data_IF_436816806865
#
_entry.id   IF_436816806865
#
_cell.length_a   1.000
_cell.length_b   1.000
_cell.length_c   1.000
_cell.angle_alpha   90.00
_cell.angle_beta   90.00
_cell.angle_gamma   90.00
#
_symmetry.space_group_name_H-M   'P 1'
#
loop_
_entity.id
_entity.type
_entity.pdbx_description
1 polymer ?
#
# COMPACT_ATOMS: atom_id res chain seq x y z
N UNK A 1 28.51 -23.66 32.00
CA UNK A 1 27.16 -23.53 31.20
C UNK A 1 26.17 -24.33 30.35
N UNK A 2 25.16 -24.45 30.49
CA UNK A 2 24.09 -25.51 30.35
C UNK A 2 24.19 -24.97 28.86
N UNK A 3 24.83 -26.18 28.05
CA UNK A 3 24.40 -26.34 26.69
C UNK A 3 23.12 -26.87 26.05
N UNK A 4 22.39 -27.81 26.82
CA UNK A 4 20.83 -27.79 26.55
C UNK A 4 20.19 -26.56 26.92
N UNK A 5 20.11 -26.12 28.05
CA UNK A 5 19.15 -24.67 27.77
C UNK A 5 19.60 -23.51 26.97
N UNK A 6 20.65 -23.66 26.45
CA UNK A 6 21.64 -22.21 25.18
C UNK A 6 20.79 -22.86 24.06
N UNK A 7 20.73 -24.32 24.04
CA UNK A 7 20.68 -24.78 22.57
C UNK A 7 18.59 -24.41 22.62
N UNK A 8 17.77 -25.22 23.55
CA UNK A 8 16.49 -25.11 23.50
C UNK A 8 16.29 -23.32 23.44
N UNK A 9 17.40 -22.96 24.06
CA UNK A 9 16.40 -21.40 24.08
C UNK A 9 16.55 -21.02 22.98
N UNK A 10 17.67 -20.90 22.21
CA UNK A 10 17.70 -20.85 20.83
C UNK A 10 17.17 -21.01 19.99
N UNK A 11 16.74 -22.50 19.85
CA UNK A 11 15.87 -22.90 18.84
C UNK A 11 14.13 -22.59 19.03
N UNK A 12 14.04 -22.19 20.47
CA UNK A 12 12.64 -21.63 20.75
C UNK A 12 12.38 -20.17 19.96
N UNK A 13 13.49 -19.26 19.86
CA UNK A 13 13.52 -18.04 20.12
C UNK A 13 13.81 -18.03 18.31
N UNK A 14 14.71 -18.50 17.66
CA UNK A 14 14.72 -19.26 16.70
C UNK A 14 13.56 -19.50 15.80
N UNK A 15 12.99 -20.26 16.19
CA UNK A 15 11.60 -20.79 15.39
C UNK A 15 10.69 -19.72 15.74
N UNK A 16 10.65 -19.02 16.53
CA UNK A 16 9.52 -17.75 16.88
C UNK A 16 9.90 -16.93 16.37
N UNK A 17 10.57 -16.52 15.66
CA UNK A 17 11.55 -15.47 14.54
C UNK A 17 11.44 -16.00 13.27
N UNK A 18 11.24 -17.04 13.05
CA UNK A 18 11.70 -17.81 11.41
C UNK A 18 10.65 -17.43 10.70
N UNK A 19 10.93 -16.09 9.70
CA UNK A 19 9.92 -15.57 9.10
C UNK A 19 9.10 -14.54 9.08
N UNK A 20 9.16 -13.89 10.47
CA UNK A 20 8.59 -12.66 10.90
C UNK A 20 9.13 -11.67 9.59
N UNK A 21 8.46 -10.49 9.62
CA UNK A 21 8.06 -9.29 9.07
C UNK A 21 9.80 -8.86 9.00
N UNK A 22 10.50 -8.61 10.26
CA UNK A 22 11.57 -8.44 10.20
C UNK A 22 12.67 -8.90 9.60
N UNK A 23 12.56 -10.17 9.35
CA UNK A 23 13.66 -10.50 8.48
C UNK A 23 13.31 -10.51 7.06
N UNK A 24 12.50 -10.54 6.70
CA UNK A 24 12.01 -10.02 5.21
C UNK A 24 12.74 -8.61 4.89
N UNK A 25 12.33 -7.65 6.21
CA UNK A 25 13.05 -6.39 6.19
C UNK A 25 14.10 -6.39 6.17
N UNK A 26 14.88 -7.23 6.74
CA UNK A 26 16.53 -7.09 6.70
C UNK A 26 17.39 -7.71 5.35
N UNK A 27 15.91 -8.86 4.66
CA UNK A 27 16.89 -9.37 3.28
C UNK A 27 16.85 -8.16 2.14
N UNK A 28 15.38 -7.46 2.56
CA UNK A 28 15.21 -6.38 1.49
C UNK A 28 16.23 -5.54 1.26
N UNK A 29 16.82 -4.78 2.84
CA UNK A 29 18.04 -3.50 3.17
C UNK A 29 18.89 -4.55 2.47
N UNK A 30 19.48 -5.76 2.50
CA UNK A 30 20.26 -6.59 2.25
C UNK A 30 20.10 -6.57 0.41
N UNK A 31 19.27 -6.68 0.00
CA UNK A 31 19.11 -6.66 -1.45
C UNK A 31 19.11 -5.82 -2.22
N UNK A 32 19.10 -4.33 -1.69
CA UNK A 32 19.00 -3.03 -2.00
C UNK A 32 20.44 -2.32 -1.62
N UNK A 33 21.27 -2.62 -0.57
CA UNK A 33 22.78 -2.04 -0.15
C UNK A 33 23.35 -2.63 -0.72
N UNK A 34 24.63 -1.46 -1.38
CA UNK A 34 25.88 -1.65 -2.10
C UNK A 34 26.47 -2.40 -1.53
N UNK A 35 26.35 -2.59 -0.06
CA UNK A 35 27.22 -3.66 0.91
C UNK A 35 25.98 -4.26 2.16
N UNK A 36 26.20 -5.61 1.39
CA UNK A 36 25.40 -6.65 2.23
C UNK A 36 25.57 -6.90 3.68
N UNK A 37 26.53 -7.38 3.28
CA UNK A 37 27.58 -7.55 4.92
C UNK A 37 27.33 -6.62 6.09
N UNK A 38 27.38 -5.45 5.44
CA UNK A 38 26.86 -4.76 6.16
C UNK A 38 25.82 -4.28 7.06
N UNK A 39 24.58 -4.70 5.99
CA UNK A 39 23.14 -4.82 6.33
C UNK A 39 22.83 -5.79 7.28
N UNK A 40 24.01 -7.43 7.34
CA UNK A 40 23.98 -8.09 7.84
C UNK A 40 24.31 -7.74 9.29
N UNK A 41 25.52 -7.28 9.30
CA UNK A 41 25.90 -7.15 10.82
C UNK A 41 25.20 -6.41 11.56
N UNK A 42 24.60 -5.05 11.26
CA UNK A 42 24.17 -4.06 11.82
C UNK A 42 22.37 -4.68 12.05
N UNK A 43 21.63 -5.35 11.22
CA UNK A 43 21.13 -5.56 11.42
C UNK A 43 20.73 -7.07 12.85
N UNK A 44 21.99 -7.80 12.80
CA UNK A 44 22.58 -8.83 13.47
C UNK A 44 23.16 -8.16 14.88
N UNK A 45 23.43 -7.65 15.08
CA UNK A 45 23.65 -6.56 16.23
C UNK A 45 22.56 -5.36 16.89
N UNK A 46 21.30 -5.00 16.25
CA UNK A 46 20.05 -4.63 16.53
C UNK A 46 19.33 -5.77 17.31
N UNK A 47 19.60 -6.72 16.58
CA UNK A 47 18.73 -8.22 17.33
C UNK A 47 19.36 -8.52 18.71
N UNK A 48 20.80 -8.74 18.38
CA UNK A 48 21.35 -9.18 19.94
C UNK A 48 21.18 -8.56 20.72
N UNK A 49 20.98 -6.68 20.73
CA UNK A 49 20.85 -6.06 21.37
C UNK A 49 19.68 -5.64 22.15
N UNK A 50 18.81 -5.94 21.32
CA UNK A 50 17.10 -5.82 21.59
C UNK A 50 16.86 -6.99 22.42
N UNK A 51 17.28 -7.98 22.19
CA UNK A 51 17.11 -9.54 22.58
C UNK A 51 17.86 -9.51 24.11
N UNK A 52 18.88 -8.85 23.92
CA UNK A 52 19.91 -9.04 25.70
C UNK A 52 19.14 -8.25 26.36
N UNK A 53 18.44 -6.65 25.90
CA UNK A 53 18.09 -5.51 26.80
C UNK A 53 16.36 -6.75 27.68
N UNK A 54 15.86 -7.09 26.49
CA UNK A 54 14.73 -8.27 26.94
C UNK A 54 14.44 -8.93 27.72
N UNK A 55 16.01 -9.66 27.86
CA UNK A 55 16.49 -10.63 28.89
C UNK A 55 16.93 -9.95 29.85
N UNK A 56 17.30 -8.90 30.34
CA UNK A 56 17.62 -8.03 30.91
C UNK A 56 16.38 -7.49 31.87
N UNK A 57 15.98 -7.13 31.36
CA UNK A 57 14.51 -6.52 31.81
C UNK A 57 13.29 -6.95 32.23
N UNK A 58 13.42 -8.74 31.92
CA UNK A 58 12.76 -9.66 31.89
C UNK A 58 13.23 -10.09 33.25
N UNK A 59 14.60 -10.69 33.22
CA UNK A 59 15.18 -11.40 34.57
C UNK A 59 14.74 -10.00 36.37
N UNK A 60 14.83 -8.95 35.44
CA UNK A 60 14.73 -7.89 36.76
C UNK A 60 13.34 -7.82 37.05
N UNK A 61 12.64 -7.91 36.16
CA UNK A 61 11.29 -8.19 36.45
C UNK A 61 10.20 -9.52 37.41
N UNK A 62 11.10 -10.34 36.96
CA UNK A 62 10.61 -11.80 37.75
C UNK A 62 11.19 -11.83 38.58
N UNK A 63 12.43 -10.97 39.33
CA UNK A 63 12.78 -10.94 40.84
C UNK A 63 11.85 -10.14 41.56
N UNK A 64 11.00 -9.30 41.62
CA UNK A 64 10.37 -8.41 41.69
C UNK A 64 8.90 -8.26 41.70
N UNK A 65 8.04 -9.16 40.76
CA UNK A 65 6.76 -10.26 40.47
C UNK A 65 6.92 -11.61 41.05
N UNK A 66 6.05 -12.05 41.41
CA UNK A 66 5.66 -13.68 41.48
C UNK A 66 5.23 -14.18 40.16
N UNK A 67 6.22 -15.59 39.84
CA UNK A 67 5.94 -15.55 38.69
C UNK A 67 3.92 -16.29 38.27
N UNK A 68 3.40 -16.18 39.32
CA UNK A 68 1.59 -16.64 38.70
C UNK A 68 0.92 -14.72 38.05
N UNK A 69 1.94 -13.92 38.96
CA UNK A 69 1.37 -12.65 38.17
C UNK A 69 2.39 -12.59 36.62
N UNK A 70 3.07 -12.62 36.45
CA UNK A 70 4.22 -12.85 35.24
C UNK A 70 2.90 -13.35 33.82
N UNK A 71 2.98 -14.50 34.49
CA UNK A 71 1.77 -15.38 33.70
C UNK A 71 0.96 -14.89 33.31
N UNK A 72 0.16 -14.50 34.22
CA UNK A 72 -1.40 -13.51 33.98
C UNK A 72 -1.25 -12.55 33.14
N UNK A 73 -0.38 -11.63 33.77
CA UNK A 73 -0.10 -9.99 33.18
C UNK A 73 0.52 -10.38 31.80
N UNK A 74 1.49 -11.15 31.07
CA UNK A 74 1.58 -11.70 30.42
C UNK A 74 0.46 -11.98 29.49
N UNK A 75 -0.41 -13.10 29.68
CA UNK A 75 -1.80 -13.95 28.81
C UNK A 75 -2.28 -12.77 28.65
N UNK A 76 -2.85 -11.64 29.52
CA UNK A 76 -3.50 -10.54 29.56
C UNK A 76 -3.43 -9.73 28.46
N UNK A 77 -2.19 -9.27 28.85
CA UNK A 77 -1.50 -8.47 27.53
C UNK A 77 -1.57 -8.62 25.89
N UNK A 78 -1.70 -9.98 25.86
CA UNK A 78 -1.54 -10.50 25.25
C UNK A 78 -3.00 -10.66 23.90
N UNK A 79 -3.92 -10.93 25.04
CA UNK A 79 -5.13 -10.81 24.85
C UNK A 79 -5.99 -9.12 23.99
N UNK A 80 -5.25 -8.39 25.57
CA UNK A 80 -5.45 -7.03 24.79
C UNK A 80 -4.56 -6.73 23.72
N UNK A 81 -3.63 -6.94 23.19
CA UNK A 81 -2.64 -6.21 22.18
C UNK A 81 -3.51 -6.87 20.92
N UNK A 82 -3.99 -8.27 21.58
CA UNK A 82 -5.03 -9.32 20.27
C UNK A 82 -6.01 -8.74 19.86
N UNK A 83 -6.80 -8.14 21.27
CA UNK A 83 -8.13 -7.23 20.85
C UNK A 83 -7.99 -5.92 20.02
N UNK A 84 -6.74 -5.13 20.33
CA UNK A 84 -6.99 -3.78 19.91
C UNK A 84 -6.16 -4.11 18.31
N UNK A 85 -5.30 -4.97 18.17
CA UNK A 85 -4.86 -5.18 16.42
C UNK A 85 -6.61 -5.76 15.94
N UNK A 86 -6.95 -6.78 16.16
CA UNK A 86 -8.07 -6.63 15.72
C UNK A 86 -9.39 -6.04 15.72
N UNK A 87 -9.59 -5.00 16.81
CA UNK A 87 -10.64 -3.70 16.40
C UNK A 87 -9.93 -3.14 16.20
N UNK A 88 -8.82 -2.80 15.55
CA UNK A 88 -7.91 -1.50 14.42
C UNK A 88 -8.02 -1.95 13.24
N UNK A 89 -8.07 -3.20 13.21
CA UNK A 89 -7.97 -3.66 11.83
C UNK A 89 -9.89 -3.88 11.61
N UNK A 90 -10.71 -4.18 12.39
CA UNK A 90 -12.23 -3.99 12.50
C UNK A 90 -12.79 -2.20 12.07
N UNK A 91 -12.08 -1.91 12.71
CA UNK A 91 -12.30 -0.41 12.70
C UNK A 91 -11.56 0.65 11.55
N UNK A 92 -11.24 -0.28 10.45
CA UNK A 92 -10.65 0.51 9.37
C UNK A 92 -11.96 0.25 8.41
N UNK A 93 -12.43 1.72 8.64
CA UNK A 93 -12.45 2.51 7.35
C UNK A 93 -11.31 3.17 6.86
N UNK A 94 -10.71 2.84 5.64
CA UNK A 94 -9.56 3.11 4.95
C UNK A 94 -9.18 4.19 5.10
N UNK A 95 -8.11 4.09 6.84
CA UNK A 95 -8.01 5.61 7.49
C UNK A 95 -6.57 5.63 6.74
N UNK A 96 -6.27 6.62 5.63
CA UNK A 96 -5.16 7.23 5.27
C UNK A 96 -4.09 7.26 6.50
N UNK A 97 -3.08 6.35 6.36
CA UNK A 97 -2.18 7.18 7.32
C UNK A 97 -0.91 8.07 7.11
N UNK A 98 -1.17 8.82 8.16
CA UNK A 98 -0.08 9.93 7.69
C UNK A 98 1.56 9.35 7.51
N UNK A 99 1.81 9.67 6.31
CA UNK A 99 2.84 9.35 5.31
C UNK A 99 4.08 9.49 5.95
N UNK A 100 4.81 8.72 6.28
CA UNK A 100 6.34 8.57 7.07
C UNK A 100 7.05 9.10 5.87
N UNK A 101 7.94 10.37 6.40
CA UNK A 101 8.79 11.09 5.32
C UNK A 101 9.52 9.97 5.36
N UNK A 102 9.74 10.01 3.49
CA UNK A 102 10.46 9.31 2.85
C UNK A 102 12.34 9.19 3.37
N UNK A 103 12.50 7.90 3.99
CA UNK A 103 13.53 7.53 4.21
C UNK A 103 14.55 7.50 3.05
N UNK A 104 15.71 8.86 2.79
CA UNK A 104 16.48 8.94 1.77
C UNK A 104 17.56 7.63 1.37
N UNK A 105 16.75 6.62 0.47
CA UNK A 105 17.96 5.70 0.40
C UNK A 105 17.74 5.40 -1.24
N UNK A 106 19.52 5.47 -1.41
CA UNK A 106 19.40 5.71 -3.39
C UNK A 106 19.33 4.26 -4.31
N UNK A 107 18.89 5.10 -5.21
CA UNK A 107 18.91 4.84 -6.55
C UNK A 107 18.28 3.33 -6.81
N UNK A 108 17.31 2.91 -7.67
CA UNK A 108 17.30 2.24 -8.80
C UNK A 108 15.78 3.16 -9.54
N UNK A 109 16.27 3.55 -10.29
CA UNK A 109 15.38 4.68 -11.56
C UNK A 109 14.63 2.91 -11.86
N UNK A 110 13.36 2.81 -11.88
CA UNK A 110 12.65 2.35 -12.91
C UNK A 110 12.80 3.18 -14.32
N UNK A 111 13.31 1.89 -14.92
CA UNK A 111 13.60 1.70 -16.35
C UNK A 111 12.38 2.53 -17.33
N UNK A 112 12.54 4.08 -17.36
CA UNK A 112 11.37 4.94 -18.18
C UNK A 112 10.45 4.03 -19.37
N UNK A 113 10.74 3.08 -19.45
CA UNK A 113 9.61 1.96 -20.13
C UNK A 113 8.05 1.56 -19.15
N UNK A 114 8.85 1.07 -17.98
CA UNK A 114 7.71 0.58 -16.93
C UNK A 114 7.19 1.74 -16.76
N UNK A 115 7.67 2.79 -16.25
CA UNK A 115 6.65 3.91 -15.43
C UNK A 115 6.36 4.39 -16.47
N UNK A 116 6.14 4.44 -17.74
CA UNK A 116 4.97 5.02 -18.73
C UNK A 116 4.31 3.84 -19.03
N UNK A 117 4.41 2.39 -18.80
CA UNK A 117 3.66 1.60 -18.99
C UNK A 117 2.14 1.49 -18.02
N UNK A 118 2.86 1.40 -17.34
CA UNK A 118 2.09 1.78 -15.81
C UNK A 118 1.30 3.16 -15.43
N UNK A 119 1.86 4.12 -16.03
CA UNK A 119 1.32 5.77 -16.12
C UNK A 119 0.08 5.90 -17.61
N UNK A 120 0.37 4.66 -18.57
CA UNK A 120 -0.49 4.56 -19.57
C UNK A 120 -2.05 3.73 -18.77
N UNK A 121 -1.45 2.68 -18.29
CA UNK A 121 -2.64 2.25 -17.37
C UNK A 121 -3.63 2.75 -16.72
N UNK A 122 -2.67 3.62 -15.80
CA UNK A 122 -3.79 5.28 -15.16
C UNK A 122 -4.33 5.67 -16.06
N UNK A 123 -3.83 6.35 -17.04
CA UNK A 123 -4.89 6.82 -17.88
C UNK A 123 -5.99 6.26 -18.71
N UNK A 124 -6.22 4.92 -18.81
CA UNK A 124 -6.78 4.07 -19.63
C UNK A 124 -7.66 3.89 -18.39
N UNK A 125 -7.64 3.72 -16.93
CA UNK A 125 -8.31 3.33 -16.07
C UNK A 125 -9.49 4.73 -15.78
N UNK A 126 -8.88 5.96 -15.91
CA UNK A 126 -9.89 7.02 -15.68
C UNK A 126 -10.89 7.78 -16.90
N UNK A 127 -10.30 6.84 -18.02
CA UNK A 127 -10.66 7.17 -19.48
C UNK A 127 -12.03 6.14 -19.03
N UNK A 128 -11.87 5.04 -18.87
CA UNK A 128 -12.81 4.42 -18.53
C UNK A 128 -13.83 4.18 -17.15
N UNK A 129 -13.15 5.07 -16.04
CA UNK A 129 -14.07 5.59 -15.32
C UNK A 129 -15.35 6.94 -15.32
N UNK A 130 -14.84 7.81 -16.21
CA UNK A 130 -15.50 8.72 -17.08
C UNK A 130 -16.54 8.06 -17.78
N UNK A 131 -16.35 7.27 -19.15
CA UNK A 131 -16.96 6.73 -19.63
C UNK A 131 -18.32 5.93 -18.62
N UNK A 132 -17.92 5.32 -17.75
CA UNK A 132 -18.97 4.69 -16.80
C UNK A 132 -19.39 6.02 -15.70
N UNK A 133 -18.96 6.76 -15.52
CA UNK A 133 -19.81 7.57 -15.11
C UNK A 133 -20.47 8.63 -15.52
N UNK A 134 -20.23 8.73 -17.29
CA UNK A 134 -21.36 9.51 -17.94
C UNK A 134 -22.66 8.78 -18.00
N UNK A 135 -22.67 7.30 -18.57
CA UNK A 135 -23.22 6.49 -18.75
C UNK A 135 -24.14 5.77 -17.17
N UNK A 136 -24.09 6.43 -15.97
CA UNK A 136 -24.34 6.29 -15.24
C UNK A 136 -25.38 7.86 -14.54
N UNK A 137 -24.51 8.57 -15.32
CA UNK A 137 -25.31 10.00 -15.51
C UNK A 137 -26.53 10.21 -16.00
N UNK A 138 -26.09 9.38 -17.27
CA UNK A 138 -27.36 9.46 -18.55
C UNK A 138 -28.89 8.42 -17.57
N UNK A 139 -28.76 7.21 -16.97
CA UNK A 139 -29.90 6.50 -16.14
C UNK A 139 -30.19 7.30 -15.09
N UNK A 140 -29.30 7.83 -14.24
CA UNK A 140 -29.55 8.76 -12.81
C UNK A 140 -30.78 9.46 -12.63
N UNK A 141 -31.97 9.18 -12.10
CA UNK A 141 -33.25 9.67 -11.78
C UNK A 141 -33.48 11.39 -10.65
N UNK A 142 -32.03 10.70 -10.18
CA UNK A 142 -32.13 11.33 -8.79
C UNK A 142 -31.07 13.13 -9.28
N UNK A 143 -31.44 13.59 -8.94
CA UNK A 143 -31.25 14.94 -9.29
C UNK A 143 -29.84 15.44 -8.28
N UNK A 144 -29.78 14.82 -6.93
CA UNK A 144 -28.47 15.12 -6.53
C UNK A 144 -27.57 14.34 -6.57
N UNK A 145 -27.82 13.04 -6.93
CA UNK A 145 -26.53 12.06 -7.44
C UNK A 145 -26.15 12.02 -8.39
N UNK A 146 -27.16 12.76 -9.37
CA UNK A 146 -27.00 13.34 -10.96
C UNK A 146 -25.56 14.30 -11.22
N UNK A 147 -26.23 15.32 -10.33
CA UNK A 147 -25.34 16.83 -9.99
C UNK A 147 -23.58 16.34 -9.29
N UNK A 148 -24.00 15.17 -8.41
CA UNK A 148 -22.71 14.42 -7.64
C UNK A 148 -21.98 13.93 -8.80
N UNK A 149 -22.47 13.31 -9.84
CA UNK A 149 -22.02 12.21 -11.04
C UNK A 149 -21.48 13.32 -11.84
N UNK A 150 -21.78 14.34 -12.19
CA UNK A 150 -21.77 15.40 -13.07
C UNK A 150 -20.07 16.27 -12.24
N UNK A 151 -19.79 16.27 -11.49
CA UNK A 151 -18.85 17.38 -10.73
C UNK A 151 -18.21 16.25 -11.08
N UNK A 152 -18.07 14.86 -10.48
CA UNK A 152 -17.20 13.86 -10.52
C UNK A 152 -16.48 13.66 -11.82
N UNK A 153 -17.05 13.46 -12.46
CA UNK A 153 -16.77 13.63 -14.08
C UNK A 153 -15.76 14.46 -14.31
N UNK A 154 -15.98 15.72 -14.32
CA UNK A 154 -15.44 17.27 -14.50
C UNK A 154 -14.11 16.86 -13.80
N UNK A 155 -14.20 17.15 -12.47
CA UNK A 155 -12.46 16.74 -11.95
C UNK A 155 -12.01 15.17 -12.13
N UNK A 156 -12.37 13.96 -12.80
CA UNK A 156 -11.77 12.68 -13.32
C UNK A 156 -11.10 13.31 -14.56
N UNK A 157 -12.04 14.36 -15.56
CA UNK A 157 -11.00 14.66 -16.47
C UNK A 157 -9.81 15.42 -16.56
N UNK A 158 -9.81 16.44 -15.27
CA UNK A 158 -8.36 16.61 -14.98
C UNK A 158 -7.75 16.08 -14.61
N UNK A 159 -7.73 15.08 -13.88
CA UNK A 159 -6.96 13.86 -13.54
C UNK A 159 -6.09 13.31 -14.96
N UNK A 160 -6.84 12.74 -15.83
CA UNK A 160 -6.35 12.31 -17.09
C UNK A 160 -5.26 13.30 -17.60
N UNK A 161 -5.44 14.65 -17.64
CA UNK A 161 -4.54 15.89 -18.28
C UNK A 161 -3.01 15.70 -17.39
N UNK A 162 -3.15 15.26 -15.95
CA UNK A 162 -1.98 15.69 -14.93
C UNK A 162 -1.55 14.08 -15.31
N UNK A 163 -2.26 13.40 -15.39
CA UNK A 163 -1.40 11.56 -16.28
C UNK A 163 -0.41 12.01 -17.03
N UNK A 164 -0.91 12.77 -18.04
CA UNK A 164 -1.06 12.49 -19.33
C UNK A 164 0.23 13.95 -19.12
N UNK A 165 0.38 14.87 -18.19
CA UNK A 165 1.83 15.56 -18.06
C UNK A 165 2.79 15.18 -17.41
N UNK A 166 2.76 13.99 -16.47
CA UNK A 166 3.29 13.37 -16.17
C UNK A 166 4.02 12.41 -16.80
N UNK A 167 2.73 11.50 -17.61
CA UNK A 167 4.00 10.68 -18.93
C UNK A 167 4.36 11.36 -19.80
N UNK A 168 4.17 12.95 -20.04
CA UNK A 168 4.98 13.62 -20.97
C UNK A 168 6.22 14.25 -20.65
N UNK A 169 6.75 14.50 -18.92
CA UNK A 169 8.08 14.64 -18.45
C UNK A 169 9.01 13.03 -17.81
N UNK A 170 8.19 11.92 -18.86
CA UNK A 170 9.27 11.32 -18.85
C UNK A 170 9.96 10.87 -19.91
N UNK A 171 11.59 11.10 -19.90
CA UNK A 171 12.58 10.86 -20.36
C UNK A 171 12.26 9.68 -21.28
N UNK A 172 12.70 9.67 -22.91
CA UNK A 172 12.63 8.79 -23.82
C UNK A 172 13.62 7.98 -23.95
N UNK A 173 13.69 6.53 -24.09
CA UNK A 173 14.50 5.79 -23.98
C UNK A 173 15.55 5.95 -25.27
N UNK A 174 15.32 6.71 -26.10
CA UNK A 174 16.42 7.17 -26.81
C UNK A 174 17.24 8.09 -26.76
N UNK A 175 16.87 9.02 -25.58
CA UNK A 175 17.58 9.54 -25.30
C UNK A 175 19.34 9.37 -24.10
N UNK A 176 19.03 8.18 -24.01
CA UNK A 176 20.20 6.97 -23.84
C UNK A 176 21.38 7.01 -24.05
N UNK A 177 22.59 7.71 -23.91
CA UNK A 177 23.74 7.39 -24.17
C UNK A 177 24.38 6.13 -25.01
N UNK A 178 24.63 5.70 -25.71
CA UNK A 178 24.60 4.33 -26.71
C UNK A 178 25.97 3.55 -25.46
N UNK A 179 25.11 2.93 -24.85
CA UNK A 179 26.15 1.80 -23.76
C UNK A 179 25.59 0.33 -24.48
N UNK A 180 25.56 0.25 -26.06
CA UNK A 180 25.47 -0.38 -26.60
C UNK A 180 25.18 -2.15 -25.68
N UNK A 181 24.13 -2.59 -25.71
CA UNK A 181 23.33 -3.86 -25.06
C UNK A 181 21.88 -3.70 -25.82
N UNK A 182 21.75 -4.12 -26.85
CA UNK A 182 20.58 -4.67 -27.81
C UNK A 182 19.70 -5.52 -26.80
N UNK A 183 19.22 -5.71 -25.50
CA UNK A 183 18.18 -6.35 -25.33
C UNK A 183 16.94 -6.31 -25.28
N UNK A 184 15.80 -7.13 -26.15
CA UNK A 184 14.81 -6.73 -26.25
C UNK A 184 14.00 -6.86 -25.54
N UNK A 185 13.07 -5.60 -24.84
CA UNK A 185 12.66 -5.66 -23.25
C UNK A 185 11.98 -6.83 -23.19
N UNK A 186 12.25 -7.15 -21.82
CA UNK A 186 11.92 -8.56 -21.42
C UNK A 186 10.27 -7.99 -21.08
N UNK A 187 9.21 -8.65 -20.91
CA UNK A 187 7.93 -8.23 -20.71
C UNK A 187 7.98 -8.69 -19.21
N UNK A 188 8.37 -7.13 -18.48
CA UNK A 188 9.10 -7.39 -16.61
C UNK A 188 7.13 -7.47 -16.80
N UNK A 189 7.17 -8.40 -16.12
CA UNK A 189 5.50 -7.95 -14.82
C UNK A 189 5.83 -7.12 -14.22
N UNK A 190 4.58 -6.12 -13.95
CA UNK A 190 4.43 -5.53 -12.74
C UNK A 190 4.94 -5.82 -11.35
N UNK A 191 5.39 -5.09 -10.38
CA UNK A 191 5.62 -5.44 -9.11
C UNK A 191 4.39 -5.24 -7.85
N UNK A 192 4.65 -6.76 -7.38
CA UNK A 192 3.57 -7.20 -6.56
C UNK A 192 2.74 -5.93 -6.01
N UNK A 193 2.66 -5.10 -5.67
CA UNK A 193 1.38 -4.13 -4.86
C UNK A 193 0.59 -3.48 -6.26
N UNK A 194 1.16 -2.87 -7.40
CA UNK A 194 0.53 -2.78 -8.68
C UNK A 194 0.25 -3.71 -9.38
N UNK A 195 0.61 -5.14 -9.84
CA UNK A 195 0.11 -6.41 -10.18
C UNK A 195 -1.49 -6.78 -9.34
N UNK A 196 -1.27 -6.44 -7.84
CA UNK A 196 -2.48 -6.84 -6.90
C UNK A 196 -3.74 -5.71 -7.25
N UNK A 197 -2.98 -4.38 -7.27
CA UNK A 197 -3.98 -3.43 -7.52
C UNK A 197 -4.70 -3.43 -9.13
N UNK A 198 -4.42 -4.04 -9.85
CA UNK A 198 -4.98 -4.05 -11.30
C UNK A 198 -5.96 -5.24 -11.15
N UNK A 199 -5.49 -6.23 -10.41
CA UNK A 199 -5.99 -7.42 -10.49
C UNK A 199 -7.67 -7.33 -9.65
N UNK A 200 -7.22 -6.28 -8.11
CA UNK A 200 -8.83 -6.20 -7.68
C UNK A 200 -9.56 -5.21 -8.90
N UNK A 201 -8.89 -4.38 -9.81
CA UNK A 201 -9.65 -3.67 -10.79
C UNK A 201 -10.31 -4.53 -11.52
N UNK A 202 -9.49 -5.62 -12.48
CA UNK A 202 -10.16 -6.76 -13.22
C UNK A 202 -11.02 -7.39 -12.34
N UNK A 203 -11.12 -7.64 -11.22
CA UNK A 203 -12.14 -8.58 -10.62
C UNK A 203 -13.61 -7.91 -10.58
N UNK A 204 -13.63 -6.45 -10.43
CA UNK A 204 -15.03 -5.64 -10.61
C UNK A 204 -16.21 -5.79 -12.17
N UNK A 205 -15.85 -6.81 -12.39
CA UNK A 205 -16.61 -7.61 -12.86
C UNK A 205 -18.55 -7.45 -12.61
N UNK A 206 -19.27 -7.20 -13.68
CA UNK A 206 -20.91 -7.00 -13.98
C UNK A 206 -21.22 -8.21 -13.16
N UNK A 207 -21.83 -8.48 -11.84
CA UNK A 207 -22.70 -9.62 -10.74
C UNK A 207 -24.33 -8.40 -11.46
N UNK A 208 -25.23 -9.19 -12.16
CA UNK A 208 -26.14 -8.26 -11.88
C UNK A 208 -26.88 -7.78 -10.41
N UNK A 209 -26.17 -8.36 -9.50
CA UNK A 209 -27.15 -8.23 -8.31
C UNK A 209 -26.68 -6.55 -7.98
N UNK A 210 -26.01 -5.97 -7.57
CA UNK A 210 -25.04 -4.53 -7.64
C UNK A 210 -25.49 -3.94 -8.00
N UNK A 211 -25.83 -2.55 -7.15
CA UNK A 211 -26.45 -1.35 -7.86
C UNK A 211 -25.40 -0.78 -8.94
N UNK A 212 -25.30 -0.30 -10.00
CA UNK A 212 -24.48 0.26 -10.93
C UNK A 212 -24.04 1.78 -10.55
N UNK A 213 -24.53 1.96 -9.43
CA UNK A 213 -23.77 3.14 -8.52
C UNK A 213 -22.73 2.23 -7.43
N UNK A 214 -22.84 1.37 -6.50
CA UNK A 214 -22.25 0.34 -5.88
C UNK A 214 -20.82 0.54 -6.34
N UNK A 215 -20.85 -0.06 -7.93
CA UNK A 215 -19.69 -0.40 -8.95
C UNK A 215 -18.55 0.74 -9.08
N UNK A 216 -19.27 1.74 -9.21
CA UNK A 216 -18.25 2.77 -9.37
C UNK A 216 -18.04 3.28 -8.32
N UNK A 217 -18.06 3.57 -7.60
CA UNK A 217 -17.61 3.27 -5.59
C UNK A 217 -16.61 2.62 -5.73
N UNK A 218 -16.32 1.62 -5.72
CA UNK A 218 -15.91 0.27 -5.78
C UNK A 218 -14.35 0.63 -6.77
N UNK A 219 -15.04 1.18 -8.11
CA UNK A 219 -14.09 1.47 -9.08
C UNK A 219 -13.22 2.48 -9.03
N UNK A 220 -13.81 3.28 -8.02
CA UNK A 220 -12.84 4.73 -7.74
C UNK A 220 -11.70 4.62 -6.31
N UNK A 221 -12.51 3.19 -5.28
CA UNK A 221 -11.73 2.96 -4.58
C UNK A 221 -10.58 2.05 -5.01
N UNK A 222 -11.03 1.46 -6.00
CA UNK A 222 -9.63 0.30 -6.79
C UNK A 222 -8.72 1.14 -7.04
N UNK A 223 -8.98 2.26 -8.22
CA UNK A 223 -8.10 3.44 -8.86
C UNK A 223 -7.71 4.06 -7.81
N UNK A 224 -8.59 4.50 -6.07
CA UNK A 224 -7.45 5.28 -5.18
C UNK A 224 -6.11 4.29 -4.93
N UNK A 225 -6.76 2.83 -4.93
CA UNK A 225 -5.14 2.29 -4.17
C UNK A 225 -4.52 2.08 -4.94
N UNK A 226 -4.36 1.74 -6.72
CA UNK A 226 -3.82 1.26 -7.76
C UNK A 226 -2.86 3.05 -7.48
N UNK A 227 -3.54 4.36 -7.53
CA UNK A 227 -2.58 5.66 -6.97
C UNK A 227 -1.15 5.31 -5.78
N UNK A 228 -2.10 5.24 -4.93
CA UNK A 228 -0.92 4.39 -3.53
C UNK A 228 0.07 3.82 -3.71
N UNK A 229 -0.11 2.71 -4.52
CA UNK A 229 0.64 1.67 -5.00
C UNK A 229 1.35 2.19 -5.91
N UNK A 230 1.55 3.55 -7.01
CA UNK A 230 2.24 3.86 -7.66
C UNK A 230 3.00 5.36 -7.12
N UNK A 231 2.63 5.06 -6.39
CA UNK A 231 3.00 7.01 -5.67
C UNK A 231 4.10 6.04 -4.51
N UNK A 232 4.23 5.07 -4.13
CA UNK A 232 5.35 4.32 -3.08
C UNK A 232 6.00 3.73 -3.87
N UNK A 233 6.20 3.39 -5.15
CA UNK A 233 7.21 3.06 -6.15
C UNK A 233 7.63 4.23 -6.65
N UNK A 234 7.51 5.40 -6.83
CA UNK A 234 7.86 6.67 -7.57
C UNK A 234 8.84 7.16 -6.98
N UNK A 235 9.93 7.12 -7.38
CA UNK A 235 10.94 7.96 -6.35
C UNK A 235 11.19 9.51 -7.42
N UNK A 236 10.57 9.68 -7.96
CA UNK A 236 10.62 11.20 -8.54
C UNK A 236 9.28 11.59 -7.93
N UNK A 237 9.68 12.73 -7.19
CA UNK A 237 9.49 14.13 -6.17
C UNK A 237 7.94 14.18 -6.71
N UNK A 238 8.14 14.81 -7.37
CA UNK A 238 7.03 15.81 -8.62
C UNK A 238 6.12 14.71 -9.14
N UNK A 239 6.38 13.68 -9.58
CA UNK A 239 5.65 12.10 -9.54
C UNK A 239 4.64 11.53 -8.42
N UNK A 240 5.30 11.24 -7.53
CA UNK A 240 5.02 10.84 -5.75
C UNK A 240 3.72 12.06 -5.36
N UNK A 241 4.36 13.11 -5.48
CA UNK A 241 2.93 14.42 -5.48
C UNK A 241 2.02 13.72 -5.67
N UNK A 242 2.02 14.16 -7.08
CA UNK A 242 0.76 13.71 -8.26
C UNK A 242 0.27 12.71 -7.94
N UNK A 243 1.02 11.59 -7.54
CA UNK A 243 0.15 10.41 -7.54
C UNK A 243 -1.08 10.29 -6.20
N UNK A 244 0.23 10.94 -5.28
CA UNK A 244 -1.05 11.15 -3.91
C UNK A 244 -2.56 11.89 -3.91
N UNK A 245 -1.94 12.99 -5.04
CA UNK A 245 -3.00 14.18 -4.68
C UNK A 245 -4.20 13.04 -5.34
N UNK A 246 -4.36 12.53 -6.48
CA UNK A 246 -4.79 11.59 -7.92
C UNK A 246 -5.85 10.64 -6.24
N UNK A 247 -4.78 10.05 -5.85
CA UNK A 247 -5.46 9.08 -4.68
C UNK A 247 -6.51 9.46 -3.80
N UNK A 248 -6.15 10.60 -3.13
CA UNK A 248 -6.76 11.51 -2.54
C UNK A 248 -8.17 12.22 -3.31
N UNK A 249 -8.44 12.31 -4.11
CA UNK A 249 -9.18 12.64 -5.09
C UNK A 249 -10.47 11.66 -5.21
N UNK A 250 -9.71 10.52 -5.88
CA UNK A 250 -10.55 9.09 -6.08
C UNK A 250 -10.99 8.68 -4.95
N UNK A 251 -10.67 8.77 -3.62
CA UNK A 251 -11.23 8.24 -2.07
C UNK A 251 -12.43 9.52 -2.03
N UNK A 252 -12.32 10.84 -2.36
CA UNK A 252 -13.15 11.86 -1.85
C UNK A 252 -14.30 11.33 -2.87
N UNK A 253 -13.84 11.35 -4.13
CA UNK A 253 -15.38 11.18 -5.28
C UNK A 253 -16.17 9.67 -4.55
N UNK A 254 -15.72 8.85 -4.13
CA UNK A 254 -15.74 7.76 -3.26
C UNK A 254 -16.94 8.41 -2.37
N UNK A 255 -16.44 8.73 -1.35
CA UNK A 255 -16.84 9.02 -0.15
C UNK A 255 -18.07 10.13 -0.50
N UNK A 256 -17.99 10.99 -1.37
CA UNK A 256 -19.14 11.92 -2.00
C UNK A 256 -20.38 11.23 -2.43
N UNK A 257 -19.84 10.35 -3.62
CA UNK A 257 -21.07 9.98 -4.18
C UNK A 257 -21.67 8.65 -2.82
N UNK A 258 -20.85 7.66 -1.86
CA UNK A 258 -21.58 7.42 -1.48
C UNK A 258 -22.58 8.00 -0.31
N UNK A 259 -21.94 9.38 0.24
CA UNK A 259 -23.28 10.37 0.90
C UNK A 259 -24.55 10.40 0.30
N UNK A 260 -24.12 10.60 -0.85
CA UNK A 260 -25.46 11.11 -2.10
C UNK A 260 -26.38 9.74 -1.96
N UNK A 261 -25.85 8.53 -2.23
CA UNK A 261 -26.46 7.67 -2.32
C UNK A 261 -26.98 6.80 -1.55
N UNK A 262 -26.56 6.99 -0.34
CA UNK A 262 -26.96 7.05 1.65
C UNK A 262 -28.36 7.68 2.02
N UNK A 263 -28.31 9.08 1.49
CA UNK A 263 -29.25 9.78 1.80
C UNK A 263 -30.66 9.28 1.42
N UNK A 264 -30.96 8.59 0.43
CA UNK A 264 -32.38 8.56 -0.01
C UNK A 264 -32.61 7.46 0.80
N UNK A 265 -32.02 6.62 1.53
CA UNK A 265 -32.90 5.27 2.03
C UNK A 265 -33.12 6.44 3.86
N UNK A 266 -33.35 7.50 4.11
CA UNK A 266 -34.02 8.01 5.12
C UNK A 266 -35.63 8.30 5.21
N UNK A 267 -36.62 7.29 5.65
CA UNK A 267 -38.18 7.79 5.42
C UNK A 267 -38.09 9.19 6.36
N UNK A 268 -39.47 9.98 5.41
CA UNK A 268 -39.54 11.23 5.72
C UNK A 268 -40.80 11.60 7.08
#
# INVERSE_FOLDING_TARGET
>A
MNTKVLFASFALVFLAELGDKTQLTALAFAASSKSPWAVFFGTSLALITTTALAVIFGEMLSRVLPERVLHIGSGVMFVLVGLVLLVNEARKVPAVAPMPEPAETSMVQPAGFLSRMVLRHAILFETEMVDALESATEVCDDAALRQGLEEVTKEDHVHIESLKELVTGIPQADDEPDTGASEKPETVSPPAPVADALAAMEGIEADEADSPFHKLIQKQEAIAEFYIALARMSHLHDARDTLRWLAMEEIRHAQHLCSLINHDDQPA
#
